data_IF_226894800697
#
_entry.id   IF_226894800697
#
_cell.length_a   1.000
_cell.length_b   1.000
_cell.length_c   1.000
_cell.angle_alpha   90.00
_cell.angle_beta   90.00
_cell.angle_gamma   90.00
#
_symmetry.space_group_name_H-M   'P 1'
#
loop_
_entity.id
_entity.type
_entity.pdbx_description
1 polymer ?
#
# COMPACT_ATOMS: atom_id res chain seq x y z
N UNK A 1 -53.74 -42.80 5.99
CA UNK A 1 -53.12 -43.37 6.29
C UNK A 1 -51.36 -42.75 5.80
N UNK A 2 -50.83 -42.64 7.33
CA UNK A 2 -49.43 -42.05 6.60
C UNK A 2 -48.28 -43.18 5.81
N UNK A 3 -47.42 -42.66 4.75
CA UNK A 3 -46.12 -43.47 4.57
C UNK A 3 -45.49 -42.01 4.20
N UNK A 4 -44.46 -42.28 5.16
CA UNK A 4 -43.01 -41.25 4.92
C UNK A 4 -41.99 -41.84 3.70
N UNK A 5 -41.58 -40.56 3.30
CA UNK A 5 -40.40 -40.62 2.51
C UNK A 5 -39.84 -39.76 3.01
N UNK A 6 -38.28 -40.69 3.57
CA UNK A 6 -37.37 -40.06 4.53
C UNK A 6 -36.18 -39.46 3.19
N UNK A 7 -35.73 -37.98 3.37
CA UNK A 7 -34.85 -37.66 2.74
C UNK A 7 -34.10 -37.62 3.92
N UNK A 8 -32.87 -38.23 3.46
CA UNK A 8 -31.64 -38.07 4.57
C UNK A 8 -30.52 -36.77 3.64
N UNK A 9 -30.21 -35.73 4.28
CA UNK A 9 -29.61 -34.71 4.25
C UNK A 9 -28.09 -35.46 4.52
N UNK A 10 -27.21 -35.62 4.03
CA UNK A 10 -25.72 -35.61 4.22
C UNK A 10 -25.12 -34.52 4.48
N UNK A 11 -24.87 -34.31 5.52
CA UNK A 11 -23.59 -32.69 5.49
C UNK A 11 -22.74 -33.04 5.57
N UNK A 12 -22.01 -32.46 3.91
CA UNK A 12 -20.37 -32.71 4.07
C UNK A 12 -19.79 -31.74 4.45
N UNK A 13 -19.70 -31.59 6.13
CA UNK A 13 -18.57 -29.93 6.59
C UNK A 13 -17.28 -30.56 6.03
N UNK A 14 -16.70 -29.98 5.24
CA UNK A 14 -15.53 -29.87 5.17
C UNK A 14 -15.41 -28.09 4.68
N UNK A 15 -14.27 -27.73 5.27
CA UNK A 15 -14.20 -26.08 5.70
C UNK A 15 -13.58 -25.83 4.56
N UNK A 16 -14.08 -24.98 3.31
CA UNK A 16 -13.67 -24.24 2.61
C UNK A 16 -12.45 -22.96 3.16
N UNK A 17 -11.34 -22.82 2.95
CA UNK A 17 -9.75 -22.42 2.91
C UNK A 17 -10.68 -20.80 2.68
N UNK A 18 -10.39 -19.73 3.21
CA UNK A 18 -10.67 -18.40 2.64
C UNK A 18 -10.11 -18.15 1.63
N UNK A 19 -10.88 -17.69 0.75
CA UNK A 19 -10.67 -17.37 -0.38
C UNK A 19 -9.68 -16.46 -0.41
N UNK A 20 -8.54 -15.95 -0.77
CA UNK A 20 -7.26 -15.02 -1.79
C UNK A 20 -8.34 -14.09 -1.88
N UNK A 21 -8.30 -12.45 -1.50
CA UNK A 21 -9.07 -11.42 -1.58
C UNK A 21 -8.79 -10.96 -3.17
N UNK A 22 -9.78 -11.65 -4.14
CA UNK A 22 -9.78 -10.90 -5.19
C UNK A 22 -10.01 -9.26 -5.29
N UNK A 23 -9.27 -8.47 -4.81
CA UNK A 23 -9.66 -6.90 -5.12
C UNK A 23 -9.46 -6.58 -6.25
N UNK A 24 -10.85 -6.34 -7.04
CA UNK A 24 -11.27 -5.06 -7.75
C UNK A 24 -12.08 -4.16 -7.86
N UNK A 25 -11.78 -3.06 -7.41
CA UNK A 25 -12.95 -2.27 -7.81
C UNK A 25 -12.39 -1.42 -8.67
N UNK A 26 -12.62 -1.67 -9.98
CA UNK A 26 -12.91 -0.35 -10.96
C UNK A 26 -14.39 0.59 -10.70
N UNK A 27 -13.97 2.00 -10.69
CA UNK A 27 -14.90 2.71 -10.52
C UNK A 27 -14.41 3.83 -10.68
N UNK A 28 -14.48 4.37 -12.31
CA UNK A 28 -14.39 6.09 -12.53
C UNK A 28 -15.45 6.74 -11.38
N UNK A 29 -14.22 7.44 -10.25
CA UNK A 29 -14.55 8.05 -9.15
C UNK A 29 -15.56 8.74 -9.31
N UNK A 30 -17.07 8.20 -8.73
CA UNK A 30 -18.27 8.93 -8.17
C UNK A 30 -17.92 10.29 -7.33
N UNK A 31 -18.38 11.44 -7.01
CA UNK A 31 -17.98 12.16 -6.43
C UNK A 31 -18.36 11.69 -4.48
N UNK A 32 -18.91 10.74 -4.37
CA UNK A 32 -19.05 9.81 -3.51
C UNK A 32 -17.83 9.75 -2.47
N UNK A 33 -17.25 8.82 -3.63
CA UNK A 33 -15.87 8.43 -2.57
C UNK A 33 -15.16 9.22 -1.90
N UNK A 34 -14.86 10.52 -2.67
CA UNK A 34 -13.96 11.73 -1.96
C UNK A 34 -14.94 12.02 -0.43
N UNK A 35 -15.33 12.24 -0.55
CA UNK A 35 -16.72 12.59 0.73
C UNK A 35 -16.70 11.43 2.22
N UNK A 36 -16.71 9.87 1.54
CA UNK A 36 -16.17 9.02 2.69
C UNK A 36 -14.29 9.22 2.73
N UNK A 37 -14.40 9.26 1.88
CA UNK A 37 -12.58 9.54 2.24
C UNK A 37 -12.65 10.82 3.48
N UNK A 38 -12.68 11.58 2.94
CA UNK A 38 -13.24 13.16 4.18
C UNK A 38 -13.36 12.81 5.23
N UNK A 39 -14.21 11.82 5.44
CA UNK A 39 -14.81 11.49 7.06
C UNK A 39 -14.06 10.37 7.39
N UNK A 40 -13.48 9.80 6.69
CA UNK A 40 -12.21 9.09 7.23
C UNK A 40 -11.17 10.07 7.72
N UNK A 41 -10.59 10.80 7.10
CA UNK A 41 -9.41 11.23 7.30
C UNK A 41 -10.11 12.53 8.33
N UNK A 42 -11.18 12.77 8.87
CA UNK A 42 -12.09 13.26 10.33
C UNK A 42 -11.76 12.28 11.26
N UNK A 43 -12.25 11.39 11.28
CA UNK A 43 -11.97 10.00 12.06
C UNK A 43 -10.59 10.07 12.64
N UNK A 44 -9.77 10.01 11.67
CA UNK A 44 -8.29 9.27 11.61
C UNK A 44 -8.05 11.02 12.54
N UNK A 45 -8.29 11.90 12.61
CA UNK A 45 -7.80 13.47 12.96
C UNK A 45 -8.64 12.92 14.86
N UNK A 46 -9.44 12.87 14.87
CA UNK A 46 -10.24 12.44 16.17
C UNK A 46 -9.31 11.32 17.20
N UNK A 47 -8.98 10.24 16.45
CA UNK A 47 -8.37 8.91 16.61
C UNK A 47 -6.76 9.44 17.44
N UNK A 48 -5.82 10.38 16.19
CA UNK A 48 -4.66 10.65 16.25
C UNK A 48 -5.08 11.98 18.01
N UNK A 49 -5.81 12.63 18.27
CA UNK A 49 -6.33 13.73 19.03
C UNK A 49 -7.01 12.56 20.36
N UNK A 50 -7.33 11.69 20.19
CA UNK A 50 -7.54 10.63 21.64
C UNK A 50 -6.57 9.99 22.33
N UNK A 51 -5.17 9.97 21.10
CA UNK A 51 -3.75 9.74 21.93
C UNK A 51 -2.98 11.25 22.56
N UNK A 52 -3.40 11.98 22.02
CA UNK A 52 -2.75 13.59 22.37
C UNK A 52 -3.27 13.51 23.96
N UNK A 53 -4.13 13.58 23.05
CA UNK A 53 -5.52 13.78 24.66
C UNK A 53 -5.10 12.66 26.12
N UNK A 54 -5.20 11.26 25.88
CA UNK A 54 -4.47 10.30 26.80
C UNK A 54 -2.92 10.62 27.16
N UNK A 55 -2.19 11.36 26.05
CA UNK A 55 -0.85 11.28 27.07
C UNK A 55 -0.84 12.92 27.59
N UNK A 56 -1.71 13.79 27.06
CA UNK A 56 -1.56 14.78 28.00
C UNK A 56 -2.19 14.19 29.78
N UNK A 57 -3.08 13.37 29.63
CA UNK A 57 -3.14 12.90 31.27
C UNK A 57 -2.40 12.13 31.99
N UNK A 58 -1.61 11.67 30.64
CA UNK A 58 0.06 10.79 31.62
C UNK A 58 0.74 11.68 31.94
N UNK A 59 0.93 13.05 31.29
CA UNK A 59 1.96 13.69 31.20
C UNK A 59 0.91 14.95 32.90
N UNK A 60 -0.07 14.69 33.44
CA UNK A 60 -0.74 15.97 34.28
C UNK A 60 -0.15 15.99 35.73
N UNK A 61 0.46 14.48 35.90
CA UNK A 61 1.48 14.77 37.11
C UNK A 61 2.23 15.78 37.13
N UNK A 62 2.76 16.42 35.89
CA UNK A 62 3.32 17.63 35.60
C UNK A 62 3.18 18.57 34.80
N UNK A 63 1.87 19.61 34.90
CA UNK A 63 1.39 20.37 33.90
C UNK A 63 2.60 21.45 32.86
N UNK A 64 3.73 21.36 33.76
CA UNK A 64 4.66 22.14 33.00
C UNK A 64 5.19 21.09 31.47
N UNK A 65 5.42 19.85 32.08
CA UNK A 65 5.88 18.58 30.78
C UNK A 65 4.78 18.86 29.86
N UNK A 66 3.26 18.47 30.49
CA UNK A 66 2.41 18.00 29.51
C UNK A 66 2.13 19.09 28.56
N UNK A 67 2.43 20.47 29.02
CA UNK A 67 2.08 22.07 28.24
C UNK A 67 3.13 22.33 27.67
N UNK A 68 4.40 22.14 27.75
CA UNK A 68 5.53 21.45 27.10
C UNK A 68 5.38 20.41 25.37
N UNK A 69 4.58 19.48 25.94
CA UNK A 69 4.30 18.65 25.09
C UNK A 69 3.41 18.78 23.96
N UNK A 70 2.19 19.86 24.46
CA UNK A 70 1.66 20.42 23.26
C UNK A 70 1.67 21.39 22.86
N UNK A 71 3.18 22.31 23.21
CA UNK A 71 3.66 23.69 23.02
C UNK A 71 4.16 22.74 21.73
N UNK A 72 5.72 22.05 21.78
CA UNK A 72 6.06 21.33 21.04
C UNK A 72 5.32 20.38 19.42
N UNK A 73 4.21 19.76 20.18
CA UNK A 73 3.72 19.13 19.26
C UNK A 73 3.14 20.63 18.37
N UNK A 74 2.42 21.66 18.36
CA UNK A 74 1.79 22.69 17.44
C UNK A 74 2.92 23.50 16.80
N UNK A 75 4.17 23.59 17.40
CA UNK A 75 5.53 24.30 16.90
C UNK A 75 6.28 23.09 15.80
N UNK A 76 6.00 22.23 16.22
CA UNK A 76 7.45 21.01 15.02
C UNK A 76 6.89 20.66 13.80
N UNK A 77 5.70 21.18 13.50
CA UNK A 77 5.46 20.14 12.42
C UNK A 77 4.61 21.01 11.64
N UNK A 78 5.07 22.09 10.92
CA UNK A 78 4.32 23.10 9.93
C UNK A 78 3.76 24.47 9.71
N UNK A 79 3.74 25.32 8.81
CA UNK A 79 3.92 27.02 8.80
C UNK A 79 2.32 26.97 9.66
N UNK A 80 2.60 28.59 10.09
CA UNK A 80 0.99 28.85 10.86
C UNK A 80 0.01 28.98 10.48
N UNK A 81 -0.84 27.83 9.24
CA UNK A 81 -1.79 28.01 8.68
C UNK A 81 -2.30 26.38 8.21
N UNK A 82 -1.65 25.55 9.19
CA UNK A 82 -2.10 24.21 8.74
C UNK A 82 -3.65 24.14 10.00
N UNK A 83 -4.10 23.63 9.29
CA UNK A 83 -5.86 23.13 9.40
C UNK A 83 -6.51 21.85 10.70
N UNK A 84 -5.11 21.04 10.29
CA UNK A 84 -4.72 19.89 11.18
C UNK A 84 -4.33 20.03 12.33
N UNK A 85 -3.42 20.96 12.71
CA UNK A 85 -2.46 21.78 13.66
C UNK A 85 -3.67 22.51 14.77
N UNK A 86 -4.74 23.87 13.68
CA UNK A 86 -5.89 24.63 14.44
C UNK A 86 -6.18 23.18 15.05
N UNK A 87 -7.04 22.19 14.38
CA UNK A 87 -8.18 21.17 15.24
C UNK A 87 -7.43 20.63 16.73
N UNK A 88 -6.48 20.06 16.62
CA UNK A 88 -5.51 19.33 17.44
C UNK A 88 -5.37 20.29 18.18
N UNK A 89 -4.87 21.69 18.58
CA UNK A 89 -4.60 23.13 19.20
C UNK A 89 -6.08 23.33 19.78
N UNK A 90 -7.23 23.34 19.05
CA UNK A 90 -8.63 23.49 19.80
C UNK A 90 -8.79 22.01 20.62
N UNK A 91 -8.58 20.82 20.28
CA UNK A 91 -8.33 19.36 21.24
C UNK A 91 -7.50 19.55 22.74
N UNK A 92 -6.25 20.38 22.56
CA UNK A 92 -5.48 20.59 23.38
C UNK A 92 -6.23 21.49 24.71
N UNK A 93 -6.55 22.14 24.16
CA UNK A 93 -7.10 23.71 24.86
C UNK A 93 -8.64 23.15 25.73
N UNK A 94 -9.14 22.36 24.91
CA UNK A 94 -10.62 21.40 25.46
C UNK A 94 -10.50 20.67 26.43
N UNK A 95 -9.50 19.77 26.37
CA UNK A 95 -9.28 19.21 27.47
C UNK A 95 -8.34 19.22 28.48
N UNK A 96 -7.68 20.14 28.59
CA UNK A 96 -7.07 21.07 29.36
C UNK A 96 -7.67 22.02 30.11
N UNK A 97 -8.63 22.88 29.54
CA UNK A 97 -9.69 23.56 30.15
C UNK A 97 -10.84 22.78 30.87
N UNK A 98 -11.05 21.92 30.32
CA UNK A 98 -12.27 20.85 30.82
C UNK A 98 -11.72 20.01 31.76
N UNK A 99 -10.59 19.51 31.81
CA UNK A 99 -10.46 17.93 32.47
C UNK A 99 -9.57 18.03 33.34
N UNK A 100 -8.34 19.00 32.85
CA UNK A 100 -6.76 19.10 33.82
C UNK A 100 -6.97 19.95 34.79
N UNK A 101 -7.03 21.28 34.07
CA UNK A 101 -7.21 22.78 34.76
C UNK A 101 -7.94 22.54 36.01
N UNK A 102 -9.17 22.46 36.31
CA UNK A 102 -9.69 22.32 36.98
C UNK A 102 -9.29 21.42 38.46
N UNK A 103 -8.96 20.21 38.19
CA UNK A 103 -8.55 19.27 39.55
C UNK A 103 -7.34 20.24 39.99
N UNK A 104 -6.74 21.17 40.28
CA UNK A 104 -5.98 21.90 41.02
C UNK A 104 -4.83 20.90 41.64
N UNK A 105 -4.52 20.04 40.94
CA UNK A 105 -3.22 19.54 41.89
C UNK A 105 -2.06 20.43 42.03
N UNK A 106 -1.41 19.70 43.35
CA UNK A 106 -0.11 20.46 44.08
C UNK A 106 0.93 20.15 43.08
N UNK A 107 0.84 20.84 42.04
CA UNK A 107 2.41 21.10 41.00
C UNK A 107 3.82 20.59 41.94
N UNK A 108 5.12 19.98 41.32
CA UNK A 108 6.28 20.10 41.69
C UNK A 108 6.63 20.95 40.89
N UNK A 109 7.57 21.83 41.27
CA UNK A 109 8.06 22.67 40.14
C UNK A 109 9.40 22.73 39.69
N UNK A 110 10.03 21.05 40.12
CA UNK A 110 11.43 20.45 40.22
C UNK A 110 11.49 19.70 39.13
N UNK A 111 10.44 18.74 38.57
CA UNK A 111 10.71 17.39 38.14
C UNK A 111 9.96 17.44 37.01
N UNK A 112 10.45 16.26 35.77
CA UNK A 112 9.78 15.98 34.89
C UNK A 112 8.66 15.07 35.23
N UNK A 113 7.64 14.86 34.11
CA UNK A 113 6.56 14.11 34.71
C UNK A 113 7.48 12.55 34.99
N UNK A 114 6.80 11.76 35.30
CA UNK A 114 7.39 10.41 35.39
C UNK A 114 7.22 9.71 34.10
N UNK A 115 6.02 10.23 33.66
CA UNK A 115 5.81 9.39 31.92
C UNK A 115 6.19 9.92 30.77
N UNK A 116 7.37 10.64 30.89
CA UNK A 116 8.08 11.64 29.60
C UNK A 116 8.86 10.51 29.05
N UNK A 117 9.56 9.64 29.56
CA UNK A 117 10.31 8.49 29.29
C UNK A 117 9.44 7.79 28.31
N UNK A 118 7.96 7.72 28.56
CA UNK A 118 7.43 6.57 27.46
C UNK A 118 7.15 7.51 26.11
N UNK A 119 6.73 9.03 26.39
CA UNK A 119 6.06 10.36 25.71
C UNK A 119 7.49 10.56 24.85
N UNK A 120 8.76 10.66 25.05
CA UNK A 120 9.70 10.42 24.10
C UNK A 120 10.05 9.26 23.28
N UNK A 121 9.38 8.16 23.75
CA UNK A 121 9.56 7.02 22.73
C UNK A 121 8.40 7.19 21.79
N UNK A 122 7.82 7.65 22.33
CA UNK A 122 6.16 7.57 21.19
C UNK A 122 5.77 9.08 20.11
N UNK A 123 7.08 9.92 20.34
CA UNK A 123 7.04 11.37 19.79
C UNK A 123 6.95 11.20 17.98
N UNK A 124 8.15 10.19 17.68
CA UNK A 124 8.29 10.32 16.22
C UNK A 124 6.70 9.80 15.84
N UNK A 125 5.51 8.60 16.26
CA UNK A 125 4.88 8.62 15.83
C UNK A 125 3.69 9.61 15.73
N UNK A 126 3.55 10.47 16.56
CA UNK A 126 2.74 11.71 16.68
C UNK A 126 3.52 12.71 15.45
N UNK A 127 4.67 12.77 15.39
CA UNK A 127 4.85 13.61 14.22
C UNK A 127 4.72 13.06 13.30
N UNK A 128 4.60 12.22 13.10
CA UNK A 128 4.00 11.25 11.46
C UNK A 128 2.73 11.23 11.28
N UNK A 129 2.64 10.89 12.68
CA UNK A 129 0.36 10.88 12.72
C UNK A 129 -0.01 12.75 11.91
N UNK A 130 0.60 13.38 12.66
CA UNK A 130 0.27 14.83 11.94
C UNK A 130 1.02 15.70 11.07
N UNK A 131 2.20 14.76 10.09
CA UNK A 131 2.10 14.91 8.90
C UNK A 131 1.85 14.34 7.62
N UNK A 132 1.42 13.32 7.79
CA UNK A 132 0.49 12.19 7.21
C UNK A 132 -0.88 13.17 7.00
N UNK A 133 -1.65 13.17 8.04
CA UNK A 133 -2.78 13.65 8.24
C UNK A 133 -2.94 15.17 7.44
N UNK A 134 -1.70 15.76 7.59
CA UNK A 134 -2.02 17.51 7.36
C UNK A 134 -1.72 17.29 5.61
N UNK A 135 -0.58 16.12 4.76
CA UNK A 135 -0.94 15.54 4.12
C UNK A 135 -2.32 15.33 2.90
N UNK A 136 -2.83 14.17 3.76
CA UNK A 136 -4.07 14.19 3.74
C UNK A 136 -5.07 14.71 2.89
N UNK A 137 -5.12 15.90 4.08
CA UNK A 137 -6.17 16.86 3.57
C UNK A 137 -5.92 17.79 2.94
N UNK A 138 -4.81 17.94 2.63
CA UNK A 138 -4.03 18.92 1.06
C UNK A 138 -4.64 18.37 0.24
N UNK A 139 -4.14 16.65 -0.12
CA UNK A 139 -4.61 16.12 -1.54
C UNK A 139 -6.42 16.46 -1.42
N UNK A 140 -6.99 16.11 -0.19
CA UNK A 140 -8.91 15.84 -0.22
C UNK A 140 -9.02 17.39 -0.72
N UNK A 141 -8.50 18.60 -0.10
CA UNK A 141 -9.45 19.96 -0.20
C UNK A 141 -8.88 20.66 -1.69
N UNK A 142 -8.21 19.93 -2.35
CA UNK A 142 -8.18 20.45 -4.00
C UNK A 142 -8.93 19.99 -4.48
N UNK A 143 -10.07 20.72 -5.03
CA UNK A 143 -10.87 20.44 -6.19
C UNK A 143 -10.54 19.47 -7.25
N UNK A 144 -9.48 19.94 -7.47
CA UNK A 144 -9.20 19.04 -8.87
C UNK A 144 -7.85 17.62 -8.81
N UNK A 145 -8.01 16.60 -7.33
CA UNK A 145 -7.50 16.14 -6.79
C UNK A 145 -7.67 14.65 -8.03
N UNK A 146 -6.77 14.96 -8.88
CA UNK A 146 -6.34 13.42 -9.61
C UNK A 146 -5.66 12.37 -9.07
N UNK A 147 -5.70 12.82 -8.09
CA UNK A 147 -4.70 11.37 -7.38
C UNK A 147 -5.29 9.68 -7.40
N UNK A 148 -4.33 8.75 -7.23
CA UNK A 148 -4.73 7.56 -7.44
C UNK A 148 -5.38 7.73 -6.19
N UNK A 149 -6.66 6.98 -6.10
CA UNK A 149 -7.35 6.01 -4.76
C UNK A 149 -6.57 4.96 -4.44
N UNK A 150 -5.43 4.12 -5.03
CA UNK A 150 -4.53 3.07 -4.48
C UNK A 150 -4.08 3.51 -3.82
N UNK A 151 -2.81 4.79 -4.22
CA UNK A 151 -1.96 5.63 -3.17
C UNK A 151 -2.62 6.49 -2.23
N UNK A 152 -4.30 6.59 -2.64
CA UNK A 152 -4.74 6.86 -1.25
C UNK A 152 -4.88 5.79 -0.50
N UNK A 153 -5.69 4.75 -0.73
CA UNK A 153 -5.80 3.58 0.21
C UNK A 153 -4.71 3.26 1.06
N UNK A 154 -3.44 3.36 0.21
CA UNK A 154 -1.94 2.92 1.05
C UNK A 154 -1.77 3.85 2.14
N UNK A 155 -1.62 5.16 1.72
CA UNK A 155 -1.81 6.37 2.88
C UNK A 155 -2.47 6.16 3.83
N UNK A 156 -3.64 5.84 3.54
CA UNK A 156 -4.92 5.64 5.01
C UNK A 156 -4.22 4.50 5.68
N UNK A 157 -3.81 3.06 4.74
CA UNK A 157 -3.27 2.17 5.88
C UNK A 157 -2.06 2.35 6.17
N UNK A 158 -1.30 2.91 6.00
CA UNK A 158 -0.15 3.34 6.39
C UNK A 158 -0.39 4.08 7.95
N UNK A 159 -0.95 5.42 7.27
CA UNK A 159 -1.43 6.03 8.67
C UNK A 159 -2.08 5.29 10.29
N UNK A 160 -3.11 4.33 9.66
CA UNK A 160 -3.91 3.68 10.73
C UNK A 160 -2.70 2.57 11.29
N UNK A 161 -1.87 2.28 10.08
CA UNK A 161 -0.92 1.65 11.23
C UNK A 161 0.45 2.38 12.29
N UNK A 162 0.08 3.42 11.66
CA UNK A 162 0.84 4.53 12.96
C UNK A 162 0.27 4.88 14.04
N UNK A 163 -1.08 4.77 13.81
CA UNK A 163 -1.90 5.12 15.45
C UNK A 163 -2.27 3.37 15.84
N UNK A 164 -1.76 2.65 15.29
CA UNK A 164 -1.87 1.26 15.96
C UNK A 164 -0.59 0.99 16.48
N UNK A 165 0.47 1.62 16.05
CA UNK A 165 1.88 1.84 16.74
C UNK A 165 1.37 2.64 18.70
N UNK A 166 1.04 3.26 18.53
CA UNK A 166 0.69 4.34 19.21
C UNK A 166 -0.24 3.68 20.18
N UNK A 167 -1.28 3.09 19.65
CA UNK A 167 -2.32 2.45 20.86
C UNK A 167 -1.29 1.34 21.43
N UNK A 168 -0.37 0.23 20.85
CA UNK A 168 0.27 -0.20 21.73
C UNK A 168 1.22 -0.19 22.93
N UNK A 169 1.89 1.16 21.84
CA UNK A 169 2.85 1.80 23.26
C UNK A 169 2.35 2.68 24.53
N UNK A 170 1.10 3.08 24.51
CA UNK A 170 0.25 3.56 25.24
C UNK A 170 -0.60 2.71 26.03
N UNK A 171 -0.60 1.65 26.05
CA UNK A 171 -1.59 0.35 25.96
C UNK A 171 -0.88 -0.03 27.62
N UNK A 172 0.71 0.13 27.53
CA UNK A 172 1.31 -0.14 28.76
C UNK A 172 1.15 0.69 30.10
N UNK A 173 0.29 1.79 29.91
CA UNK A 173 0.10 3.00 30.60
C UNK A 173 -1.24 3.70 30.90
N UNK A 174 -2.15 2.32 30.44
CA UNK A 174 -3.37 2.50 30.36
C UNK A 174 -4.12 2.97 31.90
N UNK A 175 -4.16 1.94 32.41
CA UNK A 175 -4.30 1.63 33.94
C UNK A 175 -3.86 3.69 34.71
N UNK A 176 -2.66 4.01 33.74
CA UNK A 176 -2.30 5.23 34.73
C UNK A 176 -2.87 6.60 34.01
N UNK A 177 -3.33 6.46 33.01
CA UNK A 177 -4.50 7.85 32.58
C UNK A 177 -5.76 7.42 32.92
N UNK A 178 -6.23 6.94 33.13
CA UNK A 178 -7.16 5.95 33.63
C UNK A 178 -7.30 6.60 35.19
N UNK A 179 -6.69 6.30 35.48
CA UNK A 179 -6.39 6.70 37.10
C UNK A 179 -6.25 8.20 37.39
N UNK A 180 -5.65 8.61 36.21
CA UNK A 180 -5.44 10.27 36.12
C UNK A 180 -7.13 10.91 35.21
N UNK A 181 -8.09 10.48 35.03
CA UNK A 181 -9.60 10.47 34.90
C UNK A 181 -9.86 10.75 33.34
N UNK A 182 -8.61 10.19 32.68
CA UNK A 182 -8.90 9.49 31.15
C UNK A 182 -9.85 8.61 30.66
N UNK A 183 -11.04 9.37 30.06
CA UNK A 183 -12.16 8.40 29.67
C UNK A 183 -12.02 8.60 27.87
N UNK A 184 -11.81 7.23 27.54
CA UNK A 184 -11.50 7.18 25.99
C UNK A 184 -12.68 7.78 25.06
N UNK A 185 -13.48 7.39 25.10
CA UNK A 185 -15.26 7.03 25.05
C UNK A 185 -15.65 8.57 24.95
N UNK A 186 -15.70 8.76 25.88
CA UNK A 186 -16.33 10.30 26.44
C UNK A 186 -15.06 11.53 25.50
N UNK A 187 -14.07 11.28 25.76
CA UNK A 187 -13.19 12.43 24.96
C UNK A 187 -13.30 12.22 23.27
N UNK A 188 -13.12 11.15 23.09
CA UNK A 188 -13.98 10.84 21.38
C UNK A 188 -14.99 11.66 21.18
N UNK A 189 -16.33 11.40 22.16
CA UNK A 189 -17.67 11.99 21.02
C UNK A 189 -17.26 13.20 21.37
N UNK A 190 -16.81 13.78 22.57
CA UNK A 190 -16.68 15.04 22.59
C UNK A 190 -15.48 16.32 21.79
N UNK A 191 -14.80 15.77 21.34
CA UNK A 191 -13.70 16.48 20.40
C UNK A 191 -14.41 15.83 18.77
N UNK A 192 -14.98 15.21 18.52
CA UNK A 192 -15.59 14.89 17.21
C UNK A 192 -16.21 15.77 16.39
N UNK A 193 -16.40 16.96 16.99
CA UNK A 193 -17.66 18.22 16.94
C UNK A 193 -16.50 19.40 16.19
N UNK A 194 -15.13 18.80 16.77
CA UNK A 194 -14.10 19.96 16.36
C UNK A 194 -13.54 19.99 15.31
N UNK A 195 -13.44 18.31 14.89
CA UNK A 195 -13.10 17.84 13.55
C UNK A 195 -13.88 17.83 12.37
N UNK A 196 -15.03 18.08 12.54
CA UNK A 196 -16.08 17.93 11.95
C UNK A 196 -16.13 18.91 10.66
N UNK A 197 -15.83 20.05 11.26
CA UNK A 197 -15.85 21.51 9.98
C UNK A 197 -13.96 21.12 9.87
N UNK A 198 -13.60 20.21 9.24
CA UNK A 198 -12.40 20.49 9.01
C UNK A 198 -11.72 20.82 7.62
N UNK A 199 -13.08 20.17 6.80
CA UNK A 199 -12.98 21.09 5.21
C UNK A 199 -14.04 22.13 4.60
N UNK A 200 -14.31 22.38 5.93
CA UNK A 200 -15.47 23.72 5.62
C UNK A 200 -14.65 25.17 5.32
N UNK A 201 -14.46 24.97 4.21
CA UNK A 201 -14.20 26.66 3.81
C UNK A 201 -14.36 27.66 4.29
N UNK A 202 -16.11 27.73 4.38
CA UNK A 202 -16.85 29.21 4.70
C UNK A 202 -16.45 29.52 6.37
N UNK A 203 -15.57 28.69 6.96
CA UNK A 203 -15.34 29.13 8.79
C UNK A 203 -13.86 30.05 9.05
N UNK A 204 -13.44 30.39 7.47
CA UNK A 204 -12.04 31.19 7.78
C UNK A 204 -12.99 32.82 7.56
N UNK A 205 -12.73 33.49 8.07
CA UNK A 205 -11.26 34.50 7.97
C UNK A 205 -11.13 35.49 8.97
N UNK A 206 -11.75 35.80 10.42
CA UNK A 206 -11.23 36.79 10.90
C UNK A 206 -11.72 36.45 12.41
N UNK A 207 -12.78 35.55 12.95
CA UNK A 207 -13.41 35.07 14.27
C UNK A 207 -11.97 33.88 14.80
N UNK A 208 -11.36 32.94 14.09
CA UNK A 208 -10.38 32.11 13.68
C UNK A 208 -9.26 32.05 14.50
N UNK A 209 -8.44 33.56 14.57
CA UNK A 209 -7.17 33.66 14.94
C UNK A 209 -6.93 34.98 16.07
N UNK A 210 -8.40 35.37 16.05
CA UNK A 210 -8.39 36.08 17.85
C UNK A 210 -8.82 34.67 19.07
N UNK A 211 -9.55 33.95 18.42
CA UNK A 211 -9.90 32.47 19.46
C UNK A 211 -7.96 32.22 19.52
N UNK A 212 -7.55 31.76 18.39
CA UNK A 212 -6.17 31.06 18.41
C UNK A 212 -5.22 31.51 19.19
N UNK A 213 -5.51 33.27 19.31
CA UNK A 213 -4.31 34.07 20.36
C UNK A 213 -4.91 33.70 21.87
N UNK A 214 -5.84 33.76 21.67
CA UNK A 214 -6.63 33.52 23.14
C UNK A 214 -6.04 32.42 23.96
N UNK A 215 -6.52 30.97 22.74
CA UNK A 215 -6.23 29.60 22.95
C UNK A 215 -4.72 29.95 23.73
N UNK A 216 -4.07 30.10 22.46
CA UNK A 216 -2.05 30.35 22.73
C UNK A 216 -1.44 30.64 24.05
N UNK A 217 -2.44 31.81 24.45
CA UNK A 217 -2.34 32.23 25.87
C UNK A 217 -2.54 31.71 26.92
N UNK A 218 -3.77 31.04 26.87
CA UNK A 218 -4.60 30.25 27.99
C UNK A 218 -3.87 29.42 28.45
N UNK A 219 -3.25 28.14 27.11
CA UNK A 219 -2.42 27.46 27.37
C UNK A 219 -0.80 27.88 27.88
N UNK A 220 -0.62 28.54 27.16
CA UNK A 220 1.31 28.79 27.04
C UNK A 220 1.60 29.53 27.80
N UNK A 221 1.09 30.67 28.50
CA UNK A 221 1.50 31.56 30.14
C UNK A 221 2.03 31.36 30.69
N UNK A 222 1.63 29.79 31.35
CA UNK A 222 2.67 29.17 32.57
C UNK A 222 3.78 28.49 31.78
N UNK A 223 3.82 28.38 30.29
CA UNK A 223 5.04 28.37 29.94
C UNK A 223 6.48 29.47 29.84
N UNK A 224 6.02 30.89 29.60
CA UNK A 224 6.72 32.01 29.52
C UNK A 224 7.36 32.32 30.70
N UNK A 225 7.46 32.26 31.99
CA UNK A 225 8.18 32.93 33.17
C UNK A 225 9.50 31.76 33.03
N UNK A 226 9.60 30.47 32.56
CA UNK A 226 10.23 29.26 33.04
C UNK A 226 11.40 28.97 32.21
N UNK A 227 12.19 28.52 32.18
CA UNK A 227 13.61 27.80 31.31
C UNK A 227 12.63 26.96 30.32
N UNK A 228 13.67 26.91 29.00
CA UNK A 228 13.13 26.31 28.22
C UNK A 228 13.50 24.47 28.48
N UNK A 229 12.79 23.61 28.22
CA UNK A 229 13.01 22.04 28.05
C UNK A 229 13.92 21.50 26.84
N UNK A 230 15.23 21.89 27.47
CA UNK A 230 16.36 21.21 26.56
C UNK A 230 15.93 19.93 25.48
N UNK A 231 15.60 19.11 26.60
CA UNK A 231 15.12 17.78 25.47
C UNK A 231 14.13 17.72 24.56
N UNK A 232 13.29 18.76 25.24
CA UNK A 232 11.86 18.80 24.02
C UNK A 232 12.45 19.36 22.60
N UNK A 233 13.47 20.89 22.71
CA UNK A 233 13.84 21.38 21.78
C UNK A 233 14.37 20.64 21.01
N UNK A 234 15.33 19.13 21.46
CA UNK A 234 16.12 18.31 20.60
C UNK A 234 15.24 17.51 19.86
N UNK A 235 13.48 17.38 19.96
CA UNK A 235 13.04 16.65 19.25
C UNK A 235 12.42 17.31 17.78
N UNK A 236 13.78 16.79 16.86
CA UNK A 236 13.49 17.61 15.41
C UNK A 236 12.52 16.74 14.76
N UNK A 237 11.39 17.75 13.94
CA UNK A 237 10.80 16.55 13.26
C UNK A 237 11.35 15.81 11.37
N UNK A 238 11.36 14.92 11.90
CA UNK A 238 11.57 14.46 10.46
C UNK A 238 10.41 14.09 9.59
N UNK A 239 10.50 14.28 7.90
CA UNK A 239 9.44 14.04 7.36
C UNK A 239 9.28 12.79 6.86
N UNK A 240 8.07 11.90 7.16
CA UNK A 240 7.45 10.97 7.61
C UNK A 240 7.49 10.80 5.82
N UNK A 241 7.72 8.95 5.08
CA UNK A 241 8.24 8.30 3.81
C UNK A 241 6.70 8.37 3.30
N UNK A 242 5.12 8.31 3.86
CA UNK A 242 4.15 8.53 3.71
C UNK A 242 3.63 10.03 3.17
N UNK A 243 3.30 9.70 1.40
CA UNK A 243 2.85 10.85 0.39
C UNK A 243 3.66 12.19 0.06
N UNK A 244 4.71 11.68 0.19
CA UNK A 244 6.18 12.52 -0.55
C UNK A 244 6.09 11.96 -2.08
N UNK A 245 7.02 12.62 -2.45
CA UNK A 245 6.89 12.42 -4.31
C UNK A 245 7.77 10.51 -4.70
N UNK A 246 8.58 10.49 -3.35
CA UNK A 246 9.26 9.06 -3.40
C UNK A 246 8.60 7.96 -3.21
N UNK A 247 6.91 8.79 -2.34
CA UNK A 247 6.36 7.27 -1.90
C UNK A 247 5.39 6.77 -3.58
N UNK A 248 4.94 7.88 -3.60
CA UNK A 248 3.91 7.55 -4.84
C UNK A 248 4.36 6.74 -5.86
N UNK A 249 5.85 7.12 -6.24
CA UNK A 249 6.93 6.31 -7.20
C UNK A 249 7.19 5.12 -6.44
N UNK A 250 7.18 4.65 -5.22
CA UNK A 250 7.75 3.34 -4.74
C UNK A 250 6.21 2.35 -4.57
N UNK A 251 5.37 3.17 -4.54
CA UNK A 251 3.98 2.34 -4.53
C UNK A 251 3.64 1.84 -6.09
N UNK A 252 4.11 2.60 -6.84
CA UNK A 252 4.02 2.61 -8.74
C UNK A 252 4.57 1.29 -8.98
N UNK A 253 6.31 1.08 -8.23
CA UNK A 253 7.25 0.51 -8.58
C UNK A 253 6.89 -1.09 -7.75
N UNK A 254 5.50 -1.20 -6.55
CA UNK A 254 5.69 -2.16 -6.09
C UNK A 254 4.45 -2.63 -6.96
N UNK A 255 3.48 -2.15 -7.62
CA UNK A 255 2.69 -2.06 -8.57
C UNK A 255 3.21 -2.60 -9.39
N UNK A 256 4.10 -2.09 -10.04
CA UNK A 256 4.53 -2.67 -11.25
C UNK A 256 4.89 -4.33 -11.21
N UNK A 257 5.39 -4.54 -9.75
CA UNK A 257 6.08 -5.91 -10.01
C UNK A 257 5.02 -7.00 -9.73
N UNK A 258 4.13 -6.44 -9.05
CA UNK A 258 2.43 -7.35 -9.03
C UNK A 258 1.91 -7.62 -10.60
N UNK A 259 1.77 -6.63 -11.40
CA UNK A 259 2.12 -6.48 -12.69
C UNK A 259 2.70 -7.49 -13.33
N UNK A 260 3.75 -7.64 -13.36
CA UNK A 260 4.48 -8.63 -13.85
C UNK A 260 4.73 -9.60 -13.56
N UNK A 261 4.57 -10.01 -12.24
CA UNK A 261 4.12 -11.57 -11.46
C UNK A 261 3.04 -11.78 -12.24
N UNK A 262 1.55 -11.33 -12.49
CA UNK A 262 0.56 -11.53 -12.91
C UNK A 262 0.47 -11.74 -14.72
N UNK A 263 1.44 -11.01 -15.40
CA UNK A 263 1.63 -11.13 -16.40
C UNK A 263 2.53 -12.75 -16.73
N UNK A 264 3.53 -12.81 -15.87
CA UNK A 264 4.16 -14.25 -15.88
C UNK A 264 3.36 -15.38 -15.42
N UNK A 265 2.14 -15.11 -14.33
CA UNK A 265 1.56 -16.44 -13.89
C UNK A 265 0.57 -16.32 -15.65
N UNK A 266 -0.15 -15.77 -16.25
CA UNK A 266 -0.75 -15.88 -17.20
C UNK A 266 0.00 -16.73 -18.21
N UNK A 267 1.29 -16.04 -18.61
CA UNK A 267 2.22 -16.47 -19.47
C UNK A 267 2.74 -18.39 -19.06
N UNK A 268 2.53 -19.03 -17.84
CA UNK A 268 3.26 -19.85 -17.52
C UNK A 268 1.87 -20.92 -17.54
N UNK A 269 0.37 -20.59 -17.04
CA UNK A 269 -0.50 -21.13 -17.42
C UNK A 269 -0.46 -21.31 -19.24
N UNK A 270 -0.40 -20.45 -19.79
CA UNK A 270 -0.14 -20.88 -21.40
C UNK A 270 0.51 -21.46 -21.41
N UNK A 271 1.61 -21.72 -21.31
CA UNK A 271 2.97 -22.95 -21.39
C UNK A 271 2.34 -24.23 -20.67
N UNK A 272 1.65 -24.29 -19.33
CA UNK A 272 0.71 -25.70 -19.46
C UNK A 272 -0.10 -26.12 -20.50
N UNK A 273 -0.93 -25.10 -21.03
CA UNK A 273 -1.68 -25.60 -21.97
C UNK A 273 -1.55 -25.91 -23.23
N UNK A 274 -0.07 -25.56 -23.39
CA UNK A 274 0.61 -25.70 -24.81
C UNK A 274 1.44 -26.86 -24.59
N UNK A 275 1.46 -27.55 -23.30
CA UNK A 275 2.74 -29.00 -22.89
C UNK A 275 2.29 -29.93 -23.10
N UNK A 276 0.91 -30.12 -24.06
CA UNK A 276 0.48 -31.34 -24.65
C UNK A 276 1.81 -31.12 -26.19
N UNK A 277 1.90 -30.37 -26.47
CA UNK A 277 3.34 -30.45 -27.58
C UNK A 277 4.35 -28.90 -26.99
N UNK A 278 5.50 -29.49 -26.94
CA UNK A 278 6.69 -28.82 -26.37
C UNK A 278 6.67 -27.91 -27.25
N UNK A 279 6.95 -28.09 -28.65
CA UNK A 279 7.51 -27.56 -29.56
C UNK A 279 6.31 -26.45 -29.88
N UNK A 280 5.73 -26.12 -29.80
CA UNK A 280 4.04 -25.33 -29.63
C UNK A 280 4.35 -24.44 -28.69
N UNK A 281 4.73 -24.75 -27.34
CA UNK A 281 5.10 -24.34 -26.14
C UNK A 281 6.42 -23.39 -26.19
N UNK A 282 7.34 -23.95 -26.32
CA UNK A 282 8.76 -23.14 -27.37
C UNK A 282 8.45 -21.99 -27.88
N UNK A 283 7.64 -22.43 -29.28
CA UNK A 283 6.83 -21.65 -30.38
C UNK A 283 6.38 -20.05 -29.65
N UNK A 284 5.51 -20.71 -28.86
CA UNK A 284 4.64 -19.51 -28.09
C UNK A 284 5.72 -18.39 -27.02
N UNK A 285 6.72 -19.01 -26.90
CA UNK A 285 7.55 -18.47 -25.77
C UNK A 285 8.56 -17.58 -26.42
N UNK A 286 9.03 -18.09 -27.21
CA UNK A 286 10.00 -17.25 -28.15
C UNK A 286 9.59 -16.52 -29.48
N UNK A 287 8.29 -16.49 -29.35
CA UNK A 287 7.15 -15.18 -30.32
C UNK A 287 7.26 -14.12 -29.29
N UNK A 288 6.89 -14.49 -28.13
CA UNK A 288 6.41 -13.38 -27.08
C UNK A 288 8.01 -12.48 -27.13
N UNK A 289 9.06 -13.65 -26.50
CA UNK A 289 9.99 -12.88 -26.53
C UNK A 289 10.43 -11.99 -27.68
N UNK A 290 10.54 -12.55 -28.78
CA UNK A 290 10.88 -11.85 -29.83
C UNK A 290 10.24 -10.76 -30.21
N UNK A 291 8.67 -10.26 -30.22
CA UNK A 291 8.08 -9.11 -30.16
C UNK A 291 8.25 -8.56 -29.01
N UNK A 292 8.06 -8.63 -27.84
CA UNK A 292 8.70 -7.85 -26.93
C UNK A 292 10.14 -7.17 -27.37
N UNK A 293 10.87 -7.68 -27.89
CA UNK A 293 12.80 -6.91 -28.34
C UNK A 293 12.54 -6.54 -29.70
N UNK A 294 10.79 -6.75 -31.06
CA UNK A 294 10.55 -5.98 -31.86
C UNK A 294 10.91 -4.42 -31.83
N UNK A 295 10.10 -4.42 -30.80
CA UNK A 295 10.16 -2.82 -30.51
C UNK A 295 11.41 -2.11 -30.26
N UNK A 296 12.37 -1.19 -31.46
CA UNK A 296 13.67 -0.99 -31.66
C UNK A 296 14.21 -0.06 -30.98
N UNK A 297 13.45 -0.16 -29.66
CA UNK A 297 14.11 1.30 -28.69
C UNK A 297 14.75 0.90 -27.34
N UNK A 298 14.44 -0.75 -27.05
CA UNK A 298 15.22 -1.14 -26.01
C UNK A 298 16.09 -2.56 -25.73
N UNK A 299 17.56 -2.34 -26.05
CA UNK A 299 18.21 -3.68 -26.51
C UNK A 299 18.25 -4.68 -25.01
N UNK A 300 17.80 -3.95 -24.13
CA UNK A 300 18.24 -4.71 -22.62
C UNK A 300 17.11 -4.64 -22.13
N UNK A 301 15.85 -4.86 -22.40
CA UNK A 301 14.53 -4.97 -21.28
C UNK A 301 14.20 -5.60 -20.05
N UNK A 302 14.29 -4.58 -18.94
CA UNK A 302 14.03 -5.64 -17.61
C UNK A 302 13.53 -6.50 -17.58
N UNK A 303 11.64 -5.84 -17.96
CA UNK A 303 10.65 -6.86 -18.09
C UNK A 303 10.64 -8.02 -18.98
N UNK A 304 11.26 -8.10 -20.24
CA UNK A 304 11.37 -9.39 -20.97
C UNK A 304 12.47 -9.67 -20.29
N UNK A 305 13.74 -9.54 -19.32
CA UNK A 305 14.40 -10.45 -19.27
C UNK A 305 14.16 -11.04 -18.03
N UNK A 306 13.22 -10.57 -16.31
CA UNK A 306 12.22 -10.99 -15.91
C UNK A 306 11.01 -11.76 -15.95
N UNK A 307 10.39 -11.75 -17.60
CA UNK A 307 9.72 -12.66 -17.86
C UNK A 307 10.61 -13.69 -18.61
N UNK A 308 11.34 -13.88 -19.14
CA UNK A 308 12.21 -14.80 -19.50
C UNK A 308 12.68 -16.10 -18.44
N UNK A 309 12.95 -15.08 -17.24
CA UNK A 309 13.64 -15.92 -15.79
C UNK A 309 12.24 -16.80 -15.81
N UNK A 310 11.33 -16.34 -15.63
CA UNK A 310 9.50 -17.04 -15.08
C UNK A 310 9.70 -18.02 -16.59
N UNK A 311 9.60 -17.79 -17.46
CA UNK A 311 9.93 -19.08 -18.65
C UNK A 311 10.80 -20.06 -18.26
N UNK A 312 12.00 -19.80 -18.10
CA UNK A 312 12.91 -20.68 -17.63
C UNK A 312 12.57 -21.28 -16.42
N UNK A 313 12.43 -20.76 -15.51
CA UNK A 313 12.16 -21.64 -14.27
C UNK A 313 10.61 -22.41 -14.57
N UNK A 314 10.20 -21.81 -15.20
CA UNK A 314 8.01 -23.04 -15.12
C UNK A 314 8.54 -23.96 -16.50
N UNK A 315 9.62 -24.17 -17.23
CA UNK A 315 9.71 -24.83 -18.18
C UNK A 315 10.95 -25.90 -17.14
N UNK A 316 11.77 -25.79 -16.71
CA UNK A 316 12.62 -26.28 -16.07
C UNK A 316 12.25 -27.06 -15.26
N UNK A 317 11.85 -26.56 -14.12
CA UNK A 317 10.74 -27.50 -12.98
C UNK A 317 9.80 -27.87 -13.61
N UNK A 318 9.00 -27.86 -14.22
CA UNK A 318 7.64 -28.57 -14.16
C UNK A 318 6.80 -29.04 -15.63
N UNK A 319 7.70 -28.80 -16.71
CA UNK A 319 7.47 -29.09 -18.19
C UNK A 319 8.38 -29.89 -18.90
N UNK A 320 9.54 -29.55 -18.73
CA UNK A 320 10.86 -29.92 -19.20
C UNK A 320 11.03 -31.46 -19.19
N UNK A 321 11.06 -32.49 -19.96
CA UNK A 321 11.37 -34.17 -19.59
C UNK A 321 12.46 -34.13 -18.95
N UNK A 322 11.68 -35.13 -17.67
CA UNK A 322 13.75 -35.53 -17.06
C UNK A 322 13.53 -36.90 -17.82
N UNK A 323 14.36 -37.12 -18.18
CA UNK A 323 15.66 -38.29 -18.26
C UNK A 323 15.62 -38.52 -19.82
N UNK A 324 15.89 -37.37 -20.87
CA UNK A 324 15.76 -37.73 -22.56
C UNK A 324 14.32 -38.19 -22.99
N UNK A 325 13.14 -37.78 -22.29
CA UNK A 325 12.16 -38.38 -23.00
C UNK A 325 11.46 -37.85 -23.89
N UNK A 326 11.50 -38.48 -25.24
CA UNK A 326 11.01 -37.68 -26.57
C UNK A 326 10.23 -36.79 -26.74
N UNK A 327 10.08 -35.74 -27.62
CA UNK A 327 9.50 -34.73 -27.75
C UNK A 327 8.60 -34.98 -28.48
N UNK A 328 7.39 -35.58 -28.17
CA UNK A 328 6.27 -35.89 -29.70
C UNK A 328 6.18 -34.84 -30.72
N UNK A 329 6.79 -35.20 -31.67
CA UNK A 329 7.25 -33.43 -32.40
C UNK A 329 6.70 -33.56 -33.96
N UNK A 330 5.35 -34.48 -33.93
CA UNK A 330 4.45 -34.39 -35.32
C UNK A 330 3.37 -34.11 -35.06
N UNK A 331 3.00 -33.40 -34.12
CA UNK A 331 1.53 -32.36 -33.90
C UNK A 331 1.62 -30.83 -32.97
N UNK A 332 0.45 -29.94 -34.00
CA UNK A 332 0.12 -28.86 -33.37
C UNK A 332 -0.60 -29.07 -31.90
N UNK A 333 0.03 -28.04 -30.74
CA UNK A 333 -0.88 -28.37 -29.68
C UNK A 333 -2.21 -28.16 -29.97
N UNK A 334 -3.53 -28.60 -29.31
CA UNK A 334 -4.68 -28.79 -29.35
C UNK A 334 -4.98 -27.09 -28.67
N UNK A 335 -4.70 -26.49 -27.98
CA UNK A 335 -4.70 -24.99 -27.24
C UNK A 335 -4.20 -24.21 -28.26
N UNK A 336 -3.52 -24.53 -29.01
CA UNK A 336 -2.71 -23.09 -30.06
C UNK A 336 -3.17 -22.18 -30.39
N UNK A 337 -4.74 -22.75 -31.09
CA UNK A 337 -5.46 -21.62 -31.49
C UNK A 337 -5.98 -20.44 -30.58
N UNK A 338 -6.33 -20.88 -29.41
CA UNK A 338 -6.86 -20.42 -28.11
C UNK A 338 -5.65 -19.99 -27.65
N UNK A 339 -4.34 -20.12 -27.37
CA UNK A 339 -3.59 -19.25 -26.93
C UNK A 339 -3.04 -17.74 -27.89
N UNK A 340 -2.71 -18.72 -29.25
CA UNK A 340 -2.73 -17.21 -30.74
C UNK A 340 -3.35 -16.22 -30.66
N UNK A 341 -4.99 -16.10 -30.30
CA UNK A 341 -5.92 -15.33 -29.53
C UNK A 341 -5.48 -14.44 -28.28
N UNK A 342 -4.54 -15.01 -27.36
CA UNK A 342 -4.08 -14.01 -26.51
C UNK A 342 -2.77 -12.71 -26.76
N UNK A 343 -2.34 -13.29 -28.10
CA UNK A 343 -0.75 -12.99 -28.29
C UNK A 343 -1.26 -11.03 -27.88
N UNK A 344 -2.11 -10.44 -28.96
CA UNK A 344 -1.33 -9.07 -28.84
C UNK A 344 -1.96 -8.58 -27.74
N UNK A 345 -3.21 -9.33 -26.86
CA UNK A 345 -2.90 -8.88 -25.22
C UNK A 345 -1.76 -8.60 -24.49
N UNK A 346 -0.86 -9.82 -24.48
CA UNK A 346 0.45 -10.13 -24.10
C UNK A 346 1.51 -9.06 -24.33
N UNK A 347 1.79 -8.86 -26.00
CA UNK A 347 2.68 -7.59 -26.57
C UNK A 347 2.09 -6.75 -25.82
N UNK A 348 0.92 -5.77 -26.34
CA UNK A 348 0.22 -4.95 -25.24
C UNK A 348 0.79 -4.87 -23.63
N UNK A 349 0.28 -5.73 -22.80
CA UNK A 349 1.11 -6.08 -21.33
C UNK A 349 2.38 -5.73 -21.42
N UNK A 350 3.00 -6.51 -22.01
CA UNK A 350 4.46 -6.51 -21.60
C UNK A 350 5.15 -5.18 -22.16
N UNK A 351 4.49 -4.05 -23.30
CA UNK A 351 5.15 -3.14 -24.15
C UNK A 351 4.55 -2.03 -22.90
N UNK A 352 3.61 -1.82 -22.26
CA UNK A 352 3.37 -0.98 -21.48
C UNK A 352 3.74 -0.96 -19.89
N UNK A 353 4.09 -2.65 -19.78
CA UNK A 353 4.69 -2.61 -18.71
C UNK A 353 6.51 -2.02 -18.91
N UNK A 354 6.74 -2.09 -19.93
CA UNK A 354 8.54 -1.77 -20.21
C UNK A 354 8.60 -0.31 -20.27
N UNK A 355 7.41 0.34 -20.67
CA UNK A 355 7.51 1.88 -20.71
C UNK A 355 7.66 2.32 -19.38
N UNK A 356 6.39 1.48 -18.53
CA UNK A 356 6.21 2.18 -17.48
C UNK A 356 7.79 1.84 -16.40
N UNK A 357 8.31 0.54 -16.75
CA UNK A 357 9.56 0.12 -15.70
C UNK A 357 11.03 1.15 -16.49
N UNK A 358 10.56 1.69 -17.51
CA UNK A 358 11.81 2.53 -18.32
C UNK A 358 11.47 4.07 -17.13
N UNK A 359 10.29 4.67 -17.59
CA UNK A 359 9.73 5.61 -16.90
C UNK A 359 10.32 6.04 -14.66
N UNK A 360 10.03 4.64 -14.49
CA UNK A 360 10.48 4.39 -12.45
C UNK A 360 11.87 4.61 -12.52
N UNK A 361 12.47 3.72 -13.73
CA UNK A 361 13.92 4.02 -13.72
C UNK A 361 14.64 5.24 -14.04
N UNK A 362 14.15 6.09 -14.64
CA UNK A 362 14.15 7.75 -14.76
C UNK A 362 13.82 8.34 -13.48
N UNK A 363 14.81 9.37 -13.40
CA UNK A 363 14.95 10.40 -12.92
C UNK A 363 13.77 11.48 -12.98
N UNK A 364 12.62 11.12 -14.05
CA UNK A 364 11.67 11.92 -14.13
C UNK A 364 10.34 11.42 -13.58
N UNK A 365 9.47 12.70 -13.55
CA UNK A 365 8.18 12.35 -12.84
C UNK A 365 6.97 11.53 -13.76
N UNK A 366 6.33 10.58 -12.73
CA UNK A 366 5.42 9.45 -12.76
C UNK A 366 4.18 10.06 -13.22
N UNK A 367 3.90 11.23 -13.99
CA UNK A 367 2.54 11.44 -14.21
C UNK A 367 1.92 10.73 -14.70
N UNK A 368 2.42 9.88 -15.86
CA UNK A 368 1.35 8.76 -16.60
C UNK A 368 1.16 7.47 -15.84
N UNK A 369 1.86 7.22 -14.59
CA UNK A 369 1.80 5.94 -13.81
C UNK A 369 0.61 5.17 -14.06
N UNK A 370 -0.52 5.99 -13.76
CA UNK A 370 -1.52 5.26 -13.58
C UNK A 370 -2.34 4.33 -14.94
N UNK A 371 -2.31 5.65 -16.09
CA UNK A 371 -2.28 5.19 -17.22
C UNK A 371 -1.97 3.80 -17.55
N UNK A 372 -0.66 3.45 -17.83
CA UNK A 372 0.25 2.74 -18.05
C UNK A 372 -0.64 1.28 -17.09
N UNK A 373 -0.72 1.62 -15.87
CA UNK A 373 -1.12 0.08 -15.34
C UNK A 373 -2.72 0.31 -15.23
N UNK A 374 -3.45 0.70 -15.57
CA UNK A 374 -4.48 0.46 -16.36
C UNK A 374 -5.00 -0.03 -17.54
N UNK A 375 -3.99 0.56 -18.06
CA UNK A 375 -3.64 -0.68 -19.82
C UNK A 375 -3.16 -2.02 -19.28
N UNK A 376 -1.97 -1.92 -18.51
CA UNK A 376 -1.42 -3.33 -18.57
C UNK A 376 -2.73 -4.18 -17.92
N UNK A 377 -3.44 -3.76 -16.57
CA UNK A 377 -4.71 -4.55 -16.66
C UNK A 377 -5.62 -5.30 -17.15
N UNK A 378 -5.84 -3.71 -17.91
CA UNK A 378 -7.42 -4.55 -19.26
C UNK A 378 -6.32 -5.08 -20.16
N UNK A 379 -5.16 -5.23 -20.97
CA UNK A 379 -4.66 -6.19 -21.52
C UNK A 379 -4.64 -7.79 -20.69
N UNK A 380 -4.02 -8.06 -19.28
CA UNK A 380 -4.54 -9.09 -18.86
C UNK A 380 -5.60 -9.46 -18.28
N UNK A 381 -6.58 -8.67 -18.25
CA UNK A 381 -7.95 -8.90 -17.98
C UNK A 381 -8.47 -9.90 -19.29
N UNK A 382 -8.16 -9.28 -20.19
CA UNK A 382 -8.52 -9.63 -21.62
C UNK A 382 -7.81 -11.52 -21.82
N UNK A 383 -6.45 -11.11 -21.39
CA UNK A 383 -5.98 -12.59 -21.49
C UNK A 383 -6.65 -13.56 -20.62
N UNK A 384 -6.84 -13.43 -19.30
CA UNK A 384 -7.58 -14.27 -18.33
C UNK A 384 -9.29 -14.49 -18.83
N UNK A 385 -9.48 -13.38 -19.42
CA UNK A 385 -10.96 -14.13 -19.82
C UNK A 385 -10.76 -15.01 -21.18
N UNK A 386 -9.98 -14.97 -22.05
CA UNK A 386 -9.57 -16.10 -23.35
C UNK A 386 -9.13 -17.29 -22.54
N UNK A 387 -8.33 -17.28 -21.75
CA UNK A 387 -8.09 -18.23 -21.16
C UNK A 387 -9.03 -19.35 -20.05
N UNK A 388 -9.94 -18.50 -19.17
CA UNK A 388 -11.02 -18.54 -18.75
C UNK A 388 -11.82 -20.26 -18.93
N UNK A 389 -11.78 -20.61 -20.14
CA UNK A 389 -12.60 -21.39 -20.69
C UNK A 389 -11.46 -23.28 -20.86
N UNK A 390 -10.37 -22.97 -20.62
CA UNK A 390 -9.28 -23.69 -20.61
C UNK A 390 -8.81 -23.87 -19.46
N UNK A 391 -9.32 -23.21 -18.14
CA UNK A 391 -8.50 -23.22 -17.01
C UNK A 391 -8.56 -24.64 -16.36
N UNK A 392 -9.36 -25.31 -16.73
CA UNK A 392 -9.90 -27.31 -16.04
C UNK A 392 -8.79 -28.17 -16.72
N UNK A 393 -8.16 -27.50 -17.87
CA UNK A 393 -6.98 -28.03 -18.70
C UNK A 393 -5.88 -27.96 -17.99
N UNK A 394 -5.79 -26.36 -18.05
CA UNK A 394 -3.89 -25.60 -17.21
C UNK A 394 -3.97 -26.68 -15.86
N UNK A 395 -4.82 -26.28 -14.74
CA UNK A 395 -5.06 -27.32 -13.68
C UNK A 395 -5.05 -28.98 -13.88
N UNK A 396 -5.98 -29.64 -14.69
CA UNK A 396 -5.10 -31.11 -15.01
C UNK A 396 -3.77 -31.09 -15.23
N UNK A 397 -2.97 -30.26 -16.18
CA UNK A 397 -2.03 -30.16 -16.56
C UNK A 397 -0.54 -29.98 -15.35
N UNK A 398 -1.45 -29.75 -14.06
CA UNK A 398 -0.60 -29.66 -13.06
C UNK A 398 0.02 -27.45 -12.50
N UNK A 399 -1.27 -27.01 -14.11
CA UNK A 399 -0.47 -25.68 -13.09
C UNK A 399 -1.34 -24.98 -11.97
N UNK A 400 -0.49 -24.94 -10.90
CA UNK A 400 -0.75 -24.18 -9.64
C UNK A 400 -0.76 -22.71 -9.36
N UNK A 401 -1.44 -22.03 -9.55
CA UNK A 401 -1.42 -20.45 -9.89
C UNK A 401 -0.77 -19.82 -8.41
N UNK A 402 -1.50 -20.62 -6.93
CA UNK A 402 -1.24 -20.04 -5.76
C UNK A 402 0.62 -20.33 -5.56
N UNK A 403 0.69 -21.90 -5.86
CA UNK A 403 2.16 -22.09 -5.51
C UNK A 403 2.93 -21.60 -6.35
N UNK A 404 2.88 -21.16 -7.95
CA UNK A 404 3.74 -20.81 -8.67
C UNK A 404 4.28 -18.86 -8.37
N UNK A 405 2.77 -18.64 -8.06
CA UNK A 405 2.93 -16.74 -7.33
C UNK A 405 4.32 -16.56 -6.63
N UNK A 406 4.59 -17.44 -5.15
CA UNK A 406 5.74 -16.99 -4.00
C UNK A 406 7.50 -17.07 -5.12
N UNK A 407 7.41 -18.08 -5.77
CA UNK A 407 8.77 -18.17 -6.64
C UNK A 407 8.42 -17.49 -7.81
N UNK A 408 7.97 -17.17 -8.38
CA UNK A 408 8.10 -15.73 -9.74
C UNK A 408 8.05 -14.95 -8.77
N UNK A 409 7.52 -13.82 -8.15
CA UNK A 409 7.34 -12.96 -6.85
C UNK A 409 8.95 -12.60 -7.10
N UNK A 410 9.75 -13.80 -6.58
CA UNK A 410 11.12 -13.58 -5.77
C UNK A 410 11.79 -13.00 -7.39
N UNK A 411 11.57 -13.73 -8.60
CA UNK A 411 12.08 -13.02 -9.62
C UNK A 411 12.19 -11.77 -10.05
N UNK A 412 10.91 -11.28 -9.85
CA UNK A 412 10.47 -9.83 -9.71
C UNK A 412 11.20 -8.52 -8.93
N UNK A 413 11.43 -9.37 -7.37
CA UNK A 413 11.54 -8.72 -6.72
C UNK A 413 12.49 -7.60 -7.17
N UNK A 414 13.82 -7.90 -7.85
CA UNK A 414 14.79 -7.31 -8.05
C UNK A 414 14.87 -6.44 -9.67
N UNK A 415 13.14 -6.14 -9.74
CA UNK A 415 13.22 -5.79 -11.29
C UNK A 415 14.32 -4.09 -11.06
N UNK A 416 13.65 -3.19 -9.67
CA UNK A 416 14.45 -1.79 -10.21
C UNK A 416 16.02 -1.64 -8.98
N UNK A 417 16.44 -3.20 -8.79
CA UNK A 417 17.51 -2.75 -7.80
C UNK A 417 18.96 -2.98 -9.55
N UNK A 418 19.60 -1.02 -9.20
CA UNK A 418 20.59 -0.98 -10.43
C UNK A 418 21.87 -2.07 -10.23
N UNK A 419 21.99 -2.97 -9.05
CA UNK A 419 23.12 -4.12 -8.95
C UNK A 419 22.81 -5.44 -9.39
N UNK A 420 21.55 -5.43 -9.44
CA UNK A 420 20.85 -7.19 -9.86
C UNK A 420 20.79 -7.16 -11.35
N UNK A 421 21.88 -6.25 -12.06
CA UNK A 421 21.73 -6.64 -13.69
C UNK A 421 22.17 -8.55 -13.56
N UNK A 422 20.83 -9.13 -13.87
CA UNK A 422 20.81 -10.46 -14.30
C UNK A 422 21.20 -10.44 -15.51
N UNK A 423 22.18 -10.28 -16.07
CA UNK A 423 23.13 -10.52 -17.65
C UNK A 423 22.51 -12.04 -17.99
N UNK A 424 21.71 -11.82 -18.93
CA UNK A 424 20.56 -12.77 -19.49
C UNK A 424 21.53 -13.85 -19.65
N UNK A 425 21.36 -14.89 -19.05
CA UNK A 425 22.75 -15.94 -19.46
C UNK A 425 22.40 -16.66 -20.51
N UNK A 426 23.58 -16.40 -21.54
CA UNK A 426 23.23 -17.45 -22.66
C UNK A 426 22.81 -19.18 -22.74
N UNK A 427 23.18 -19.20 -21.63
CA UNK A 427 22.45 -20.49 -21.04
C UNK A 427 21.18 -20.83 -21.08
N UNK A 428 20.65 -20.08 -20.48
CA UNK A 428 18.83 -19.60 -20.08
C UNK A 428 18.00 -20.21 -22.07
N UNK A 429 18.92 -19.11 -22.98
CA UNK A 429 18.52 -19.15 -23.84
C UNK A 429 18.58 -19.90 -24.73
N UNK A 430 19.90 -20.96 -24.41
CA UNK A 430 20.18 -21.97 -25.58
C UNK A 430 19.45 -23.39 -24.77
N UNK A 431 19.17 -23.37 -23.44
CA UNK A 431 18.54 -24.43 -22.88
C UNK A 431 16.53 -24.57 -23.55
N UNK A 432 16.16 -23.18 -23.26
CA UNK A 432 14.50 -22.64 -23.93
C UNK A 432 14.41 -23.31 -24.97
N UNK A 433 15.55 -22.74 -26.36
CA UNK A 433 15.20 -22.69 -27.92
C UNK A 433 16.23 -23.54 -28.91
N UNK A 434 17.45 -23.98 -28.07
CA UNK A 434 18.32 -24.95 -28.75
C UNK A 434 17.39 -25.82 -28.81
N UNK A 435 16.30 -26.57 -28.54
CA UNK A 435 15.49 -27.84 -29.13
C UNK A 435 14.67 -27.17 -30.52
N UNK A 436 14.42 -26.16 -30.65
CA UNK A 436 13.70 -25.54 -32.15
C UNK A 436 14.88 -25.40 -32.91
N UNK A 437 16.60 -25.56 -32.54
CA UNK A 437 17.32 -25.23 -33.79
C UNK A 437 18.12 -26.56 -34.20
N UNK A 438 18.09 -27.81 -33.27
CA UNK A 438 18.98 -28.78 -33.13
C UNK A 438 18.16 -29.55 -34.69
N UNK A 439 16.85 -29.25 -35.29
CA UNK A 439 16.45 -29.85 -36.39
C UNK A 439 16.58 -29.38 -37.83
N UNK A 440 17.54 -29.58 -38.52
CA UNK A 440 17.26 -29.29 -40.06
C UNK A 440 17.68 -31.19 -40.98
N UNK A 441 17.00 -30.78 -41.58
CA UNK A 441 16.89 -32.01 -42.11
C UNK A 441 16.69 -33.86 -42.05
N UNK A 442 14.72 -33.83 -42.39
CA UNK A 442 14.39 -35.21 -42.59
C UNK A 442 15.04 -35.93 -43.61
N UNK A 443 15.44 -37.05 -43.36
CA UNK A 443 15.99 -38.11 -44.29
C UNK A 443 14.98 -38.92 -44.46
#
# INVERSE_FOLDING_TARGET
MKSEGTSGVLRLNVPVPPAVLRYFPYGTGSGSGKEDMKQDVIRLGVELSVYVSESMFLLCDDIRTMLWFCATLWKCVMPDQDHVLQRLLLVMHYVYSTYIKPKNLVYHDDGNSVQWGLIRTTWELFVDGIIVLHRLVLVLSRKDCSFDDRVLSSAFAKYKQVLKNLEVKLSSTKDVSEANGFVRETIESNIFDLWKSLFDEEAGEAAPQVIRTRILTDLFTPLFCKPIHREMLALSPHSPYILGFDFAKQELKEEVVRLGVELSLYVAESMYLLSDDIRSMLRFCLKLWRDAKGDVLIPDSPVVERLLLAIHYVYSKDIKPKHGGVYQNDGKSVQWELIRTTWENFDAGIRDLDRLVLILRGEGTCFDGREFTSRIEEALRKVDDKLRCAKAVSEAKGFAREAMETDIGDLWKSLFDKEAKEVMKHEIFWDLFLPLCMEAVPH
#
